data_IF_862420079238
#
_entry.id   IF_862420079238
#
_cell.length_a   1.000
_cell.length_b   1.000
_cell.length_c   1.000
_cell.angle_alpha   90.00
_cell.angle_beta   90.00
_cell.angle_gamma   90.00
#
_symmetry.space_group_name_H-M   'P 1'
#
loop_
_entity.id
_entity.type
_entity.pdbx_description
1 polymer ?
#
# COMPACT_ATOMS: atom_id res chain seq x y z
N UNK A 1 33.42 35.79 -8.46
CA UNK A 1 32.33 34.35 -8.42
C UNK A 1 32.78 33.95 -6.63
N UNK A 2 31.27 34.60 -5.80
CA UNK A 2 32.07 33.92 -4.37
C UNK A 2 32.14 32.17 -4.80
N UNK A 3 32.93 32.05 -3.94
CA UNK A 3 32.94 30.68 -3.72
C UNK A 3 31.53 29.99 -2.65
N UNK A 4 30.79 29.42 -2.96
CA UNK A 4 29.71 28.70 -2.31
C UNK A 4 29.24 28.54 -0.68
N UNK A 5 30.53 28.44 0.14
CA UNK A 5 30.39 28.69 1.34
C UNK A 5 30.54 30.10 2.03
N UNK A 6 30.86 30.84 0.90
CA UNK A 6 31.06 32.17 1.05
C UNK A 6 29.55 32.90 0.89
N UNK A 7 28.99 32.54 0.21
CA UNK A 7 27.25 33.01 -0.05
C UNK A 7 26.74 32.10 1.19
N UNK A 8 26.77 30.93 1.52
CA UNK A 8 26.15 29.97 3.04
C UNK A 8 26.44 30.75 3.92
N UNK A 9 27.71 31.44 3.86
CA UNK A 9 27.88 32.32 5.54
C UNK A 9 27.25 33.77 5.02
N UNK A 10 27.50 34.40 4.39
CA UNK A 10 26.23 35.56 4.24
C UNK A 10 24.51 35.04 4.07
N UNK A 11 23.85 34.26 3.44
CA UNK A 11 23.01 33.93 4.06
C UNK A 11 22.79 33.57 5.72
N UNK A 12 23.76 32.68 6.19
CA UNK A 12 23.25 32.64 7.66
C UNK A 12 23.19 33.99 8.39
N UNK A 13 23.98 34.68 8.02
CA UNK A 13 24.44 35.83 9.05
C UNK A 13 22.64 36.54 8.44
N UNK A 14 22.21 36.65 7.12
CA UNK A 14 21.05 37.63 6.99
C UNK A 14 19.47 36.21 7.97
N UNK A 15 19.81 35.34 7.61
CA UNK A 15 19.08 34.45 8.82
C UNK A 15 18.56 35.06 9.59
N UNK A 16 20.01 35.67 10.56
CA UNK A 16 19.53 36.22 11.83
C UNK A 16 18.41 37.29 12.09
N UNK A 17 17.73 37.97 11.37
CA UNK A 17 17.12 38.77 11.03
C UNK A 17 16.00 38.60 10.61
N UNK A 18 15.58 36.93 10.53
CA UNK A 18 14.57 36.79 9.62
C UNK A 18 13.22 35.72 10.74
N UNK A 19 12.19 36.34 10.71
CA UNK A 19 10.98 35.51 11.22
C UNK A 19 10.98 33.94 10.59
N UNK A 20 11.87 33.07 11.08
CA UNK A 20 11.92 31.87 10.43
C UNK A 20 10.56 31.27 11.03
N UNK A 21 10.04 31.22 11.46
CA UNK A 21 8.64 30.70 11.66
C UNK A 21 7.53 31.48 10.74
N UNK A 22 7.49 32.48 10.62
CA UNK A 22 6.80 33.60 9.23
C UNK A 22 7.20 32.58 8.41
N UNK A 23 8.94 32.57 7.98
CA UNK A 23 8.88 31.85 6.37
C UNK A 23 8.69 30.35 6.24
N UNK A 24 8.77 30.02 7.39
CA UNK A 24 8.47 28.21 7.01
C UNK A 24 6.65 27.94 7.10
N UNK A 25 6.02 28.84 7.55
CA UNK A 25 4.60 29.09 7.50
C UNK A 25 4.45 29.52 6.25
N UNK A 26 5.04 30.15 5.53
CA UNK A 26 4.60 30.88 4.86
C UNK A 26 5.23 30.34 2.94
N UNK A 27 6.28 29.35 3.05
CA UNK A 27 6.97 28.34 2.51
C UNK A 27 6.34 27.12 2.31
N UNK A 28 5.05 27.26 2.57
CA UNK A 28 3.86 25.32 2.61
C UNK A 28 4.62 24.82 1.25
N UNK A 29 5.36 23.70 1.37
CA UNK A 29 5.84 23.05 0.79
C UNK A 29 4.62 21.86 0.49
N UNK A 30 3.37 22.13 -0.23
CA UNK A 30 2.41 21.48 -0.86
C UNK A 30 2.48 19.83 -1.82
N UNK A 31 3.68 20.10 -2.41
CA UNK A 31 4.06 18.89 -3.17
C UNK A 31 5.62 18.95 -3.03
N UNK A 32 6.61 17.58 -2.93
CA UNK A 32 8.12 17.87 -3.90
C UNK A 32 7.30 17.53 -5.29
N UNK A 33 8.20 17.84 -5.97
CA UNK A 33 8.51 18.20 -7.19
C UNK A 33 9.71 16.95 -7.44
N UNK A 34 9.77 15.59 -6.70
CA UNK A 34 10.08 14.28 -6.91
C UNK A 34 9.79 13.30 -7.94
N UNK A 35 10.88 12.83 -9.22
CA UNK A 35 10.17 12.06 -9.94
C UNK A 35 9.86 10.76 -9.54
N UNK A 36 9.18 9.77 -9.62
CA UNK A 36 8.60 8.72 -9.44
C UNK A 36 10.12 7.67 -9.95
N UNK A 37 10.91 7.99 -11.17
CA UNK A 37 12.21 7.32 -11.01
C UNK A 37 13.27 7.39 -9.68
N UNK A 38 13.16 8.54 -9.26
CA UNK A 38 14.33 8.62 -8.10
C UNK A 38 13.73 7.79 -7.32
N UNK A 39 12.88 7.22 -6.51
CA UNK A 39 12.80 6.12 -5.86
C UNK A 39 13.01 5.07 -6.22
N UNK A 40 13.37 4.69 -7.84
CA UNK A 40 13.67 3.14 -8.00
C UNK A 40 15.00 2.86 -7.85
N UNK A 41 15.64 4.06 -6.96
CA UNK A 41 17.36 3.51 -6.56
C UNK A 41 17.60 4.36 -5.19
N UNK A 42 18.61 4.14 -4.59
CA UNK A 42 18.90 5.01 -3.20
C UNK A 42 20.10 6.29 -3.51
N UNK A 43 20.61 6.32 -5.09
CA UNK A 43 21.61 7.90 -5.25
C UNK A 43 21.20 9.00 -4.48
N UNK A 44 19.77 9.27 -4.19
CA UNK A 44 18.79 10.37 -3.37
C UNK A 44 18.45 10.63 -2.24
N UNK A 45 18.60 9.11 -1.41
CA UNK A 45 17.76 8.34 -0.48
C UNK A 45 17.42 9.54 0.54
N UNK A 46 19.00 10.11 1.37
CA UNK A 46 19.36 10.61 2.06
C UNK A 46 18.48 12.04 2.43
N UNK A 47 19.14 12.70 0.58
CA UNK A 47 18.28 13.86 0.52
C UNK A 47 16.46 14.13 0.59
N UNK A 48 16.09 12.91 0.12
CA UNK A 48 14.25 12.36 -0.14
C UNK A 48 14.52 12.45 1.48
N UNK A 49 14.32 11.83 2.38
CA UNK A 49 14.23 11.85 3.66
C UNK A 49 14.58 12.77 4.50
N UNK A 50 15.27 13.37 4.31
CA UNK A 50 15.49 15.23 5.04
C UNK A 50 14.51 15.59 4.71
N UNK A 51 14.36 15.50 3.16
CA UNK A 51 12.98 16.90 2.75
C UNK A 51 12.14 16.39 3.19
N UNK A 52 11.23 14.76 3.40
CA UNK A 52 10.26 14.58 3.99
C UNK A 52 10.41 14.74 5.58
N UNK A 53 11.56 14.64 6.03
CA UNK A 53 11.61 15.03 7.67
C UNK A 53 11.19 16.11 7.72
N UNK A 54 11.78 16.94 7.18
CA UNK A 54 12.17 18.53 7.39
C UNK A 54 10.41 19.22 7.25
N UNK A 55 9.88 18.69 5.91
CA UNK A 55 8.77 19.38 6.04
C UNK A 55 7.56 18.03 7.12
N UNK A 56 7.25 17.06 6.85
CA UNK A 56 6.34 16.43 7.45
C UNK A 56 6.60 15.60 8.90
N UNK A 57 7.87 16.20 9.46
CA UNK A 57 8.11 15.28 10.81
C UNK A 57 9.94 15.65 11.06
N UNK A 58 9.61 17.15 11.41
CA UNK A 58 10.59 17.69 11.42
C UNK A 58 11.15 17.83 12.97
N UNK A 59 10.79 16.78 13.65
CA UNK A 59 11.36 16.51 15.12
C UNK A 59 11.87 15.31 15.10
N UNK A 60 11.28 14.12 14.23
CA UNK A 60 11.95 12.94 14.36
C UNK A 60 13.36 12.62 13.19
N UNK A 61 14.16 12.16 14.12
CA UNK A 61 15.95 11.68 14.49
C UNK A 61 15.57 10.53 13.29
N UNK A 62 16.05 11.25 12.20
CA UNK A 62 16.49 9.93 10.65
C UNK A 62 17.31 8.85 11.26
N UNK A 63 18.29 8.75 12.80
CA UNK A 63 18.77 7.75 13.10
C UNK A 63 17.62 6.76 13.40
N UNK A 64 16.76 6.98 13.68
CA UNK A 64 15.54 6.09 14.08
C UNK A 64 14.86 5.80 12.44
N UNK A 65 15.33 5.61 11.75
CA UNK A 65 14.78 5.04 10.76
C UNK A 65 15.58 3.43 10.61
N UNK A 66 15.04 2.58 9.54
CA UNK A 66 15.15 1.36 9.79
C UNK A 66 16.49 0.84 8.32
N UNK A 67 17.19 0.21 8.14
CA UNK A 67 18.05 -0.41 7.69
C UNK A 67 17.35 -0.53 6.51
N UNK A 68 16.42 -1.86 6.65
CA UNK A 68 15.84 -2.96 5.74
C UNK A 68 14.96 -3.05 6.25
N UNK A 69 13.45 -3.56 5.42
CA UNK A 69 12.15 -3.66 5.98
C UNK A 69 11.88 -4.96 7.19
N UNK A 70 11.50 -4.66 7.60
CA UNK A 70 11.13 -5.65 9.23
C UNK A 70 9.72 -4.93 9.89
N UNK A 71 8.92 -6.11 9.71
CA UNK A 71 7.45 -5.65 9.71
C UNK A 71 7.09 -5.62 11.24
N UNK A 72 7.94 -5.94 12.12
CA UNK A 72 8.23 -5.35 13.66
C UNK A 72 8.50 -3.62 13.81
N UNK A 73 9.83 -3.34 12.84
CA UNK A 73 10.28 -2.60 13.62
C UNK A 73 9.64 -1.23 12.27
N UNK A 74 9.26 -1.54 11.26
CA UNK A 74 8.60 -0.60 10.53
C UNK A 74 7.46 0.17 11.36
N UNK A 75 6.55 -0.99 12.21
CA UNK A 75 5.20 -0.61 12.50
C UNK A 75 5.41 -0.01 14.09
N UNK A 76 6.67 -0.21 14.44
CA UNK A 76 7.28 0.34 15.58
C UNK A 76 7.88 1.90 15.05
N UNK A 77 8.36 2.40 14.14
CA UNK A 77 8.76 3.97 13.34
C UNK A 77 7.19 4.74 12.79
N UNK A 78 6.31 3.60 12.35
CA UNK A 78 4.87 4.67 12.21
C UNK A 78 4.13 5.10 13.40
N UNK A 79 4.46 4.25 14.10
CA UNK A 79 3.57 4.39 15.68
C UNK A 79 4.32 5.95 15.80
N UNK A 80 5.69 6.19 15.67
CA UNK A 80 6.69 7.34 16.24
C UNK A 80 6.04 8.23 15.45
N UNK A 81 5.83 8.14 13.82
CA UNK A 81 5.66 8.98 13.37
C UNK A 81 3.97 9.71 13.29
N UNK A 82 3.45 8.72 13.72
CA UNK A 82 1.83 8.77 13.56
C UNK A 82 1.51 10.17 15.61
N UNK A 83 2.68 9.78 16.71
CA UNK A 83 2.28 10.22 17.59
C UNK A 83 2.97 11.82 17.65
N UNK A 84 3.99 11.70 16.74
CA UNK A 84 4.66 13.26 16.71
C UNK A 84 3.68 14.15 15.88
N UNK A 85 3.21 13.72 14.55
CA UNK A 85 2.10 14.38 13.55
C UNK A 85 1.34 13.50 13.21
N UNK A 86 -0.20 12.95 13.33
CA UNK A 86 -1.03 12.08 13.04
C UNK A 86 -1.56 12.97 11.38
N UNK A 87 -1.96 14.34 11.80
CA UNK A 87 -2.67 14.95 9.96
C UNK A 87 -1.03 14.72 8.66
N UNK A 88 0.00 14.82 9.19
CA UNK A 88 1.43 15.00 8.36
C UNK A 88 1.51 13.62 7.64
N UNK A 89 1.44 12.66 9.36
CA UNK A 89 1.90 11.39 8.40
C UNK A 89 0.49 11.17 7.40
N UNK A 90 -0.72 11.31 7.85
CA UNK A 90 -1.53 11.00 7.05
C UNK A 90 -1.41 11.05 5.66
N UNK A 91 -0.91 12.75 5.18
CA UNK A 91 -0.68 13.56 4.06
C UNK A 91 0.60 12.29 3.14
N UNK A 92 1.44 12.11 4.38
CA UNK A 92 2.93 11.58 3.48
C UNK A 92 2.15 10.11 2.69
N UNK A 93 1.49 9.75 3.94
CA UNK A 93 0.52 8.26 3.91
C UNK A 93 -0.12 7.86 2.39
N UNK A 94 -0.46 8.82 2.24
CA UNK A 94 -1.36 9.10 0.60
C UNK A 94 -1.01 9.69 -0.11
N UNK A 95 0.39 10.55 0.08
CA UNK A 95 0.91 10.96 -1.08
C UNK A 95 1.32 10.10 -2.00
N UNK A 96 1.05 10.12 -3.45
CA UNK A 96 1.11 9.21 -3.98
C UNK A 96 1.72 9.61 -5.55
N UNK A 97 2.40 10.06 -5.76
CA UNK A 97 3.24 10.04 -7.11
C UNK A 97 2.70 9.25 -8.12
N UNK A 98 2.68 9.75 -9.65
CA UNK A 98 2.29 8.48 -10.97
C UNK A 98 3.33 7.64 -10.84
N UNK A 99 2.65 6.72 -10.65
CA UNK A 99 3.02 5.31 -10.94
C UNK A 99 3.59 4.52 -9.68
N UNK A 100 3.37 5.55 -7.90
CA UNK A 100 3.54 4.95 -7.02
C UNK A 100 2.30 4.35 -6.14
N UNK A 101 1.96 2.99 -5.57
CA UNK A 101 0.90 3.25 -4.78
C UNK A 101 0.95 3.64 -3.53
N UNK A 102 -0.10 3.82 -3.38
CA UNK A 102 -0.52 4.65 -1.45
C UNK A 102 0.58 3.38 -0.37
N UNK A 103 0.88 4.48 0.26
CA UNK A 103 1.99 3.98 1.09
C UNK A 103 3.57 3.82 1.07
N UNK A 104 3.81 3.51 -0.02
CA UNK A 104 5.20 3.02 -0.98
C UNK A 104 6.04 4.27 -0.23
N UNK A 105 6.17 5.52 -0.69
CA UNK A 105 6.35 6.34 -0.43
C UNK A 105 6.60 6.65 1.29
N UNK A 106 5.64 6.26 2.32
CA UNK A 106 6.20 5.99 3.44
C UNK A 106 7.18 5.23 3.53
N UNK A 107 7.19 3.87 2.99
CA UNK A 107 8.05 2.84 3.06
C UNK A 107 8.84 3.12 2.74
N UNK A 108 9.16 3.50 1.30
CA UNK A 108 10.82 4.44 1.17
C UNK A 108 11.08 5.39 2.02
N UNK A 109 10.69 6.19 2.94
CA UNK A 109 11.08 6.89 3.93
C UNK A 109 11.45 6.05 5.01
N UNK A 110 11.15 4.84 5.40
CA UNK A 110 11.28 4.47 6.83
C UNK A 110 12.61 3.49 6.43
N UNK A 111 12.32 2.75 5.38
CA UNK A 111 13.30 2.01 5.10
C UNK A 111 14.85 2.02 3.95
N UNK A 112 16.26 2.51 4.58
CA UNK A 112 17.05 3.39 4.02
C UNK A 112 17.40 2.18 3.10
N UNK A 113 17.58 1.17 2.81
CA UNK A 113 17.70 0.67 1.33
C UNK A 113 16.46 0.01 0.84
N UNK A 114 15.47 0.78 0.88
CA UNK A 114 14.16 0.55 -0.07
C UNK A 114 14.54 1.49 -0.84
N UNK A 115 14.36 0.52 -2.55
CA UNK A 115 13.72 0.84 -4.08
C UNK A 115 12.35 0.86 -4.22
N UNK A 116 11.62 1.67 -4.58
CA UNK A 116 10.53 1.20 -5.73
C UNK A 116 10.39 0.52 -6.71
N UNK A 117 8.85 -0.30 -7.17
CA UNK A 117 8.60 -0.62 -8.60
C UNK A 117 8.98 0.38 -9.60
N UNK A 118 9.21 0.24 -10.60
CA UNK A 118 9.91 0.62 -11.75
C UNK A 118 9.59 -0.02 -13.17
N UNK A 119 9.42 0.40 -14.42
CA UNK A 119 9.83 -0.46 -15.57
C UNK A 119 11.09 -1.41 -15.77
N UNK A 120 12.10 -1.15 -14.46
CA UNK A 120 12.86 -2.25 -14.77
C UNK A 120 12.62 -3.06 -13.51
N UNK A 121 12.04 -3.08 -12.21
CA UNK A 121 11.68 -4.17 -11.27
C UNK A 121 10.65 -5.34 -12.14
N UNK A 122 10.80 -6.44 -11.64
CA UNK A 122 10.34 -7.55 -11.86
C UNK A 122 8.56 -7.33 -11.61
N UNK A 123 8.07 -6.89 -11.46
CA UNK A 123 7.09 -6.35 -11.22
C UNK A 123 6.52 -6.05 -9.75
N UNK A 124 7.40 -5.89 -9.17
CA UNK A 124 7.32 -5.91 -7.74
C UNK A 124 7.46 -4.49 -7.25
N UNK A 125 6.21 -3.79 -6.17
CA UNK A 125 6.22 -2.58 -5.66
C UNK A 125 7.38 -2.06 -5.01
N UNK A 126 7.98 -2.52 -4.38
CA UNK A 126 9.47 -2.41 -3.05
C UNK A 126 10.44 -3.54 -3.13
N UNK A 127 11.29 -3.07 -3.15
CA UNK A 127 12.68 -3.84 -2.54
C UNK A 127 13.29 -3.26 -1.53
N UNK A 128 13.77 -4.18 -0.72
CA UNK A 128 15.01 -4.10 0.17
C UNK A 128 15.11 -5.54 1.53
N UNK A 129 16.59 -4.94 1.60
CA UNK A 129 17.03 -6.07 2.32
C UNK A 129 17.67 -7.36 1.51
N UNK A 130 17.32 -7.09 0.56
CA UNK A 130 17.60 -7.72 -0.82
C UNK A 130 16.76 -8.71 -1.24
N UNK A 131 15.11 -8.46 -0.69
CA UNK A 131 13.98 -8.97 -1.10
C UNK A 131 13.46 -8.35 -1.55
N UNK A 132 12.48 -8.77 -3.03
CA UNK A 132 11.15 -7.50 -3.55
C UNK A 132 9.87 -8.27 -2.98
N UNK A 133 9.36 -7.02 -2.68
CA UNK A 133 7.53 -7.61 -1.81
C UNK A 133 6.46 -6.92 -2.76
N UNK A 134 5.39 -7.66 -3.16
CA UNK A 134 4.22 -6.77 -3.57
C UNK A 134 3.63 -6.02 -2.75
N UNK A 135 2.74 -4.86 -2.48
CA UNK A 135 2.29 -3.97 -1.49
C UNK A 135 0.90 -4.13 -2.32
N UNK A 136 0.25 -4.35 -0.72
CA UNK A 136 -1.28 -4.40 -1.07
C UNK A 136 -1.91 -2.99 -0.15
N UNK A 137 -2.61 -2.00 -0.82
CA UNK A 137 -3.26 -1.30 0.31
C UNK A 137 -4.58 -1.41 0.27
N UNK A 138 -4.90 -1.97 1.50
CA UNK A 138 -6.01 -2.48 2.53
C UNK A 138 -7.10 -2.49 3.49
N UNK A 139 -8.16 -2.88 3.49
CA UNK A 139 -8.71 -3.44 5.22
C UNK A 139 -8.52 -4.00 5.86
N UNK A 140 -8.15 -4.46 6.93
CA UNK A 140 -8.64 -5.13 8.01
C UNK A 140 -9.31 -5.37 8.52
N UNK A 141 -10.29 -6.90 8.58
CA UNK A 141 -11.68 -6.99 9.06
C UNK A 141 -11.53 -7.86 10.75
N UNK A 142 -12.57 -6.93 11.32
CA UNK A 142 -12.41 -7.84 12.75
C UNK A 142 -12.01 -9.35 12.72
N UNK A 143 -12.76 -10.25 11.95
CA UNK A 143 -12.25 -11.56 11.50
C UNK A 143 -10.92 -11.77 11.09
N UNK A 144 -10.21 -10.93 10.52
CA UNK A 144 -8.93 -11.09 10.78
C UNK A 144 -8.19 -11.22 9.00
N UNK A 145 -8.70 -10.76 8.12
CA UNK A 145 -8.69 -10.71 6.68
C UNK A 145 -8.62 -9.18 6.48
N UNK A 146 -7.40 -9.21 5.41
CA UNK A 146 -6.91 -8.13 4.64
C UNK A 146 -8.38 -8.10 3.36
N UNK A 147 -8.91 -7.41 3.08
CA UNK A 147 -9.47 -6.65 2.04
C UNK A 147 -9.40 -5.74 1.32
N UNK A 148 -10.89 -5.40 0.42
CA UNK A 148 -10.22 -3.82 -0.15
C UNK A 148 -9.06 -3.65 -0.90
N UNK A 149 -8.45 -4.78 -1.45
CA UNK A 149 -7.52 -4.40 -2.69
C UNK A 149 -8.52 -5.44 -4.18
N UNK A 150 -7.59 -5.42 -5.04
CA UNK A 150 -7.59 -6.28 -6.20
C UNK A 150 -6.39 -6.82 -6.88
N UNK A 151 -6.50 -7.94 -7.10
CA UNK A 151 -5.23 -8.78 -8.26
C UNK A 151 -5.30 -8.24 -9.24
N UNK A 152 -3.99 -7.99 -9.81
CA UNK A 152 -3.41 -7.14 -11.22
C UNK A 152 -4.55 -7.53 -12.32
N UNK A 153 -4.76 -6.52 -13.20
CA UNK A 153 -5.31 -6.26 -13.90
C UNK A 153 -5.69 -7.63 -15.11
N UNK A 154 -4.20 -8.42 -15.33
CA UNK A 154 -3.95 -9.70 -16.33
C UNK A 154 -4.08 -10.68 -15.77
N UNK A 155 -4.67 -11.13 -14.55
CA UNK A 155 -5.26 -12.07 -13.93
C UNK A 155 -6.80 -12.35 -14.62
N UNK A 156 -6.75 -13.87 -15.44
CA UNK A 156 -7.86 -13.99 -16.33
C UNK A 156 -8.80 -14.80 -15.37
N UNK A 157 -10.03 -14.26 -15.31
CA UNK A 157 -10.90 -14.83 -14.25
C UNK A 157 -12.18 -14.84 -14.63
N UNK A 158 -12.32 -13.99 -15.86
CA UNK A 158 -13.33 -14.01 -16.73
C UNK A 158 -14.58 -15.29 -16.39
N UNK A 159 -13.90 -16.50 -16.83
CA UNK A 159 -14.75 -18.05 -16.44
C UNK A 159 -15.64 -18.08 -14.88
N UNK A 160 -14.87 -17.83 -13.95
CA UNK A 160 -15.19 -17.16 -12.72
C UNK A 160 -16.11 -16.68 -12.57
N UNK A 161 -16.07 -15.15 -13.32
CA UNK A 161 -17.55 -14.24 -13.30
C UNK A 161 -18.72 -14.76 -13.57
N UNK A 162 -18.14 -15.74 -14.84
CA UNK A 162 -19.48 -15.72 -15.68
C UNK A 162 -20.26 -17.04 -15.33
N UNK A 163 -19.34 -18.15 -14.56
CA UNK A 163 -20.91 -18.97 -13.47
C UNK A 163 -21.49 -18.83 -12.69
N UNK A 164 -20.25 -17.36 -11.44
CA UNK A 164 -20.84 -16.84 -10.74
C UNK A 164 -22.25 -15.74 -11.29
N UNK A 165 -22.13 -15.47 -12.05
CA UNK A 165 -23.73 -14.97 -12.65
C UNK A 165 -24.46 -15.97 -12.76
N UNK A 166 -24.28 -16.75 -13.90
CA UNK A 166 -24.98 -17.72 -14.16
C UNK A 166 -25.97 -18.33 -12.92
N UNK A 167 -25.12 -18.71 -11.56
CA UNK A 167 -25.54 -19.46 -10.55
C UNK A 167 -26.38 -18.70 -9.39
N UNK A 168 -26.11 -16.97 -9.63
CA UNK A 168 -27.21 -15.66 -9.27
C UNK A 168 -28.28 -15.67 -10.05
N UNK A 169 -28.40 -16.10 -11.24
CA UNK A 169 -29.52 -15.79 -12.62
C UNK A 169 -30.42 -17.21 -12.05
N UNK A 170 -29.80 -18.20 -11.87
CA UNK A 170 -30.94 -19.95 -11.32
C UNK A 170 -31.10 -19.63 -10.42
N UNK A 171 -30.78 -18.86 -9.36
CA UNK A 171 -31.16 -19.05 -7.62
C UNK A 171 -32.31 -17.45 -8.13
N UNK A 172 -32.23 -16.84 -8.55
CA UNK A 172 -33.56 -15.52 -8.93
C UNK A 172 -32.55 -14.31 -7.54
N UNK A 173 -31.52 -14.60 -6.91
CA UNK A 173 -31.04 -13.29 -6.08
C UNK A 173 -30.86 -12.07 -6.57
N UNK A 174 -31.58 -10.91 -5.74
CA UNK A 174 -31.97 -9.92 -5.93
C UNK A 174 -31.05 -9.25 -6.82
N UNK A 175 -30.73 -7.84 -7.12
CA UNK A 175 -30.16 -6.85 -7.60
C UNK A 175 -29.36 -7.74 -9.06
N UNK A 176 -28.12 -6.81 -9.42
CA UNK A 176 -27.61 -6.78 -10.95
C UNK A 176 -26.94 -8.34 -10.81
N UNK A 177 -27.05 -8.74 -12.19
CA UNK A 177 -26.68 -10.29 -12.35
C UNK A 177 -25.03 -10.14 -11.93
N UNK A 178 -23.95 -9.39 -12.00
CA UNK A 178 -22.69 -9.34 -11.96
C UNK A 178 -22.25 -8.72 -10.72
N UNK A 179 -23.23 -8.73 -9.90
CA UNK A 179 -22.73 -8.01 -7.92
C UNK A 179 -23.37 -9.39 -7.38
N UNK A 180 -22.07 -9.65 -6.50
CA UNK A 180 -22.35 -10.48 -5.45
C UNK A 180 -21.64 -10.45 -4.14
N UNK A 181 -22.49 -9.85 -3.24
CA UNK A 181 -22.40 -9.63 -1.88
C UNK A 181 -21.64 -10.51 -0.64
N UNK A 182 -20.90 -10.35 -0.11
CA UNK A 182 -20.65 -11.41 0.94
C UNK A 182 -21.99 -12.36 1.24
N UNK A 183 -23.51 -11.58 1.88
CA UNK A 183 -24.12 -12.31 2.52
C UNK A 183 -24.89 -13.11 1.45
N UNK A 184 -24.62 -12.74 -0.06
CA UNK A 184 -25.36 -13.73 -1.28
C UNK A 184 -24.34 -14.65 -1.19
N UNK A 185 -23.13 -14.25 -1.40
CA UNK A 185 -22.49 -15.62 -1.39
C UNK A 185 -22.77 -16.78 -0.18
N UNK A 186 -22.70 -16.26 0.79
CA UNK A 186 -23.27 -17.12 2.22
C UNK A 186 -24.58 -18.25 1.70
N UNK A 187 -25.38 -16.89 1.29
CA UNK A 187 -26.56 -17.71 1.10
C UNK A 187 -26.42 -19.11 -0.17
N UNK A 188 -25.75 -18.69 -1.30
CA UNK A 188 -25.38 -19.42 -2.49
C UNK A 188 -25.16 -20.78 -1.67
N UNK A 189 -23.88 -20.86 -0.81
CA UNK A 189 -23.57 -21.73 -0.60
C UNK A 189 -23.97 -23.07 0.74
N UNK A 190 -25.06 -22.66 1.19
CA UNK A 190 -26.32 -23.33 1.59
C UNK A 190 -27.23 -23.38 0.59
N UNK A 191 -27.40 -23.15 -0.81
CA UNK A 191 -28.08 -23.93 -1.42
C UNK A 191 -27.92 -25.01 -2.48
N UNK A 192 -28.71 -25.07 -3.02
CA UNK A 192 -28.26 -26.57 -3.94
C UNK A 192 -27.49 -26.69 -4.83
N UNK A 193 -26.80 -25.00 -5.28
CA UNK A 193 -25.62 -24.91 -5.67
C UNK A 193 -24.65 -24.64 -5.17
N UNK A 194 -24.14 -25.06 -4.13
CA UNK A 194 -23.43 -24.46 -3.67
C UNK A 194 -22.31 -25.51 -3.60
N UNK A 195 -22.50 -26.60 -4.65
CA UNK A 195 -21.33 -27.21 -4.57
C UNK A 195 -20.81 -26.74 -6.23
N UNK A 196 -21.90 -26.54 -6.97
CA UNK A 196 -21.31 -26.02 -8.12
C UNK A 196 -20.69 -24.24 -7.81
N UNK A 197 -21.11 -23.40 -6.86
CA UNK A 197 -20.46 -22.03 -6.37
C UNK A 197 -18.61 -22.87 -6.02
N UNK A 198 -18.66 -23.59 -5.32
CA UNK A 198 -17.34 -24.14 -4.75
C UNK A 198 -16.57 -24.44 -6.08
N UNK A 199 -17.02 -25.30 -6.73
CA UNK A 199 -16.05 -25.60 -7.63
C UNK A 199 -15.90 -25.09 -9.32
N UNK A 200 -16.26 -24.13 -9.59
CA UNK A 200 -16.67 -23.11 -10.72
C UNK A 200 -16.29 -21.77 -10.71
N UNK A 201 -16.75 -21.34 -9.26
CA UNK A 201 -16.63 -20.30 -8.69
C UNK A 201 -15.02 -20.08 -8.17
N UNK A 202 -15.41 -20.60 -6.84
CA UNK A 202 -14.30 -20.38 -5.95
C UNK A 202 -13.24 -21.03 -6.04
N UNK A 203 -13.09 -22.05 -6.64
CA UNK A 203 -11.84 -23.19 -6.62
C UNK A 203 -10.54 -22.23 -7.73
N UNK A 204 -11.80 -22.15 -8.88
CA UNK A 204 -10.85 -21.46 -9.90
C UNK A 204 -9.95 -20.24 -10.01
N UNK A 205 -11.12 -19.13 -9.08
CA UNK A 205 -10.43 -17.52 -8.83
C UNK A 205 -9.61 -18.26 -7.54
N UNK A 206 -9.64 -18.90 -6.65
CA UNK A 206 -8.55 -18.96 -5.73
C UNK A 206 -7.51 -19.82 -6.39
N UNK A 207 -7.41 -20.30 -6.89
CA UNK A 207 -5.87 -20.48 -7.86
C UNK A 207 -5.38 -19.55 -8.40
N UNK A 208 -6.40 -18.59 -9.36
CA UNK A 208 -5.66 -17.10 -9.84
C UNK A 208 -5.19 -16.30 -9.07
N UNK A 209 -5.60 -15.95 -7.59
CA UNK A 209 -5.29 -15.50 -6.67
C UNK A 209 -3.77 -16.16 -6.37
N UNK A 210 -3.43 -17.19 -5.71
CA UNK A 210 -2.56 -18.07 -5.39
C UNK A 210 -1.49 -17.69 -6.40
N UNK A 211 -1.86 -17.84 -7.83
CA UNK A 211 -0.66 -17.74 -8.63
C UNK A 211 0.04 -15.99 -8.85
N UNK A 212 -1.31 -15.23 -8.76
CA UNK A 212 -0.90 -14.06 -8.54
C UNK A 212 0.08 -13.48 -7.21
N UNK A 213 -0.23 -14.39 -6.65
CA UNK A 213 1.09 -13.92 -5.37
C UNK A 213 2.39 -15.37 -4.91
N UNK A 214 2.26 -15.71 -6.07
CA UNK A 214 3.46 -17.05 -6.08
C UNK A 214 5.09 -16.29 -6.72
N UNK A 215 5.70 -16.47 -6.30
CA UNK A 215 6.90 -16.07 -6.11
C UNK A 215 7.78 -15.10 -5.37
N UNK A 216 6.85 -14.11 -4.27
CA UNK A 216 7.50 -13.03 -3.87
C UNK A 216 6.82 -13.33 -2.30
N UNK A 217 7.04 -12.43 -1.60
CA UNK A 217 6.20 -11.92 -0.44
C UNK A 217 5.27 -10.58 -0.24
N UNK A 218 4.02 -10.52 0.19
CA UNK A 218 3.15 -9.68 0.33
C UNK A 218 2.95 -8.68 1.56
N UNK A 219 3.14 -7.47 1.41
CA UNK A 219 2.85 -6.30 2.10
C UNK A 219 1.64 -5.65 2.16
N UNK A 220 0.73 -6.23 3.28
CA UNK A 220 -0.75 -5.33 3.42
C UNK A 220 -0.36 -4.55 4.43
N UNK A 221 -0.56 -3.22 3.46
CA UNK A 221 -0.42 -1.58 3.99
C UNK A 221 -1.77 -1.67 4.64
N UNK A 222 -2.37 -1.50 5.75
CA UNK A 222 -3.58 -1.01 6.33
C UNK A 222 -3.76 0.67 5.86
N UNK A 223 -4.59 0.48 5.10
CA UNK A 223 -5.49 2.12 4.43
C UNK A 223 -6.16 2.78 4.53
N UNK A 224 -6.93 2.34 5.22
CA UNK A 224 -8.80 2.78 5.36
C UNK A 224 -9.71 1.85 6.87
N UNK A 225 -9.28 0.60 6.88
CA UNK A 225 -9.74 0.47 8.45
C UNK A 225 -9.39 -0.89 8.71
N UNK A 226 -8.91 -0.67 10.38
CA UNK A 226 -9.50 -0.03 11.04
C UNK A 226 -8.61 1.36 11.16
N UNK A 227 -9.38 2.59 11.38
CA UNK A 227 -8.42 3.43 11.44
C UNK A 227 -6.95 4.20 12.16
N UNK A 228 -7.33 3.16 13.61
CA UNK A 228 -6.02 3.08 14.14
C UNK A 228 -4.67 2.42 14.03
N UNK A 229 -4.84 1.64 13.15
CA UNK A 229 -3.97 0.97 12.43
C UNK A 229 -3.42 1.42 10.82
N UNK A 230 -3.61 2.45 10.50
CA UNK A 230 -3.98 3.05 9.42
C UNK A 230 -2.04 3.49 9.48
N UNK A 231 -1.36 2.75 8.03
CA UNK A 231 0.30 2.66 7.43
C UNK A 231 0.80 1.39 8.46
N UNK A 232 0.13 0.59 9.16
CA UNK A 232 0.55 -0.69 9.25
C UNK A 232 0.75 -1.48 8.57
N UNK A 233 2.15 -2.08 8.61
CA UNK A 233 2.24 -3.02 7.45
C UNK A 233 2.21 -4.30 8.19
N UNK A 234 2.08 -5.35 7.13
CA UNK A 234 1.89 -7.23 7.77
C UNK A 234 2.40 -7.58 6.30
N UNK A 235 3.75 -8.89 6.54
CA UNK A 235 3.77 -9.03 5.61
C UNK A 235 3.64 -10.66 5.36
N UNK A 236 3.40 -11.15 4.71
CA UNK A 236 3.03 -13.07 4.57
C UNK A 236 3.30 -13.37 3.12
N UNK A 237 3.61 -14.34 3.01
CA UNK A 237 3.95 -15.43 1.85
C UNK A 237 1.74 -15.87 1.31
N UNK A 238 1.26 -16.01 1.04
CA UNK A 238 -0.03 -15.80 0.64
C UNK A 238 0.07 -17.59 0.39
N UNK A 239 -0.88 -18.47 1.38
CA UNK A 239 -1.18 -20.13 0.78
C UNK A 239 -2.51 -20.18 0.38
N UNK A 240 -3.23 -20.65 -0.49
CA UNK A 240 -4.36 -21.30 -0.62
C UNK A 240 -5.33 -21.77 0.48
N UNK A 241 -4.84 -21.61 1.80
CA UNK A 241 -5.94 -21.99 3.13
C UNK A 241 -6.11 -20.49 3.42
N UNK A 242 -4.89 -19.46 3.20
CA UNK A 242 -5.22 -18.15 3.21
C UNK A 242 -6.93 -17.23 2.61
N UNK A 243 -6.42 -17.86 1.08
CA UNK A 243 -7.67 -17.05 0.17
C UNK A 243 -8.96 -17.30 0.61
N UNK A 244 -9.90 -16.29 0.19
CA UNK A 244 -11.31 -16.64 0.49
C UNK A 244 -11.94 -15.47 -0.18
N UNK A 245 -12.88 -15.88 -1.25
CA UNK A 245 -13.80 -14.94 -1.93
C UNK A 245 -14.62 -13.62 -1.64
N UNK A 246 -14.13 -12.08 -1.64
CA UNK A 246 -14.82 -11.72 -0.70
C UNK A 246 -16.12 -10.96 -1.14
N UNK A 247 -16.29 -10.91 -2.39
CA UNK A 247 -17.31 -10.24 -3.86
C UNK A 247 -17.09 -10.29 -5.11
N UNK A 248 -18.55 -10.66 -5.73
CA UNK A 248 -18.61 -10.42 -7.50
C UNK A 248 -18.92 -8.92 -7.65
N UNK A 249 -17.61 -8.09 -8.04
CA UNK A 249 -18.34 -6.99 -8.57
C UNK A 249 -18.22 -6.67 -9.92
N UNK A 250 -18.74 -5.65 -10.50
CA UNK A 250 -18.68 -5.64 -11.89
C UNK A 250 -17.55 -5.19 -12.48
N UNK A 251 -17.48 -6.43 -13.27
CA UNK A 251 -16.15 -6.36 -13.79
C UNK A 251 -14.56 -6.88 -13.10
N UNK A 252 -14.74 -7.69 -11.77
CA UNK A 252 -13.86 -8.12 -11.26
C UNK A 252 -14.41 -8.75 -9.72
N UNK A 253 -13.39 -9.65 -9.33
CA UNK A 253 -13.91 -10.56 -8.08
C UNK A 253 -12.95 -9.87 -7.07
N UNK A 254 -13.39 -9.35 -5.91
CA UNK A 254 -12.24 -9.36 -4.67
C UNK A 254 -11.56 -10.51 -3.88
N UNK A 255 -10.48 -10.56 -3.49
CA UNK A 255 -10.28 -11.42 -2.54
C UNK A 255 -10.24 -11.36 -1.18
N UNK A 256 -10.41 -11.84 -0.01
CA UNK A 256 -9.66 -11.95 1.17
C UNK A 256 -8.62 -12.93 1.32
N UNK A 257 -7.94 -12.04 2.24
CA UNK A 257 -6.61 -12.86 3.03
C UNK A 257 -6.57 -12.77 4.39
N UNK A 258 -6.32 -13.94 4.57
CA UNK A 258 -6.59 -14.20 6.31
C UNK A 258 -4.93 -14.15 6.56
N UNK A 259 -5.29 -13.01 7.46
CA UNK A 259 -4.29 -12.40 8.58
C UNK A 259 -3.36 -13.64 8.72
#
# INVERSE_FOLDING_TARGET
MLAFNDYLKEMALAVRDLDLEFIKKAEVVTSFNIPAKEYEHTKYKEEIQYLICKHFFPKFDLQNTIKSFDTGKYNNVVKNLKAENKVMFEKLFRYQPKGVGPGEIMMYFICDDATLGGGSSAGLDITSGGKGYEVKACALTREGFFENFRIGGTVNISSAMRAASDIKVQLGLPGRETEIGKQQIASIKKSKLGKDWIQKVEKPYKEKVLEYFTGHETIFLINSAPKSMLGEAFAKTVRMKDIELGAVTNGTMKPMIRR
#
